data_IF_866265648394
#
_entry.id   IF_866265648394
#
_cell.length_a   1.000
_cell.length_b   1.000
_cell.length_c   1.000
_cell.angle_alpha   90.00
_cell.angle_beta   90.00
_cell.angle_gamma   90.00
#
_symmetry.space_group_name_H-M   'P 1'
#
loop_
_entity.id
_entity.type
_entity.pdbx_description
1 polymer ?
#
# COMPACT_ATOMS: atom_id res chain seq x y z
N UNK A 1 18.94 26.16 6.41
CA UNK A 1 18.83 25.22 6.29
C UNK A 1 17.38 24.62 6.29
N UNK A 2 16.74 24.35 5.63
CA UNK A 2 14.88 24.37 5.76
C UNK A 2 14.92 23.22 7.23
N UNK A 3 14.40 23.73 8.33
CA UNK A 3 14.09 23.21 9.10
C UNK A 3 12.96 21.92 8.45
N UNK A 4 13.77 20.37 8.92
CA UNK A 4 12.71 19.43 8.38
C UNK A 4 11.85 19.02 9.88
N UNK A 5 10.75 19.44 9.57
CA UNK A 5 9.57 18.69 10.71
C UNK A 5 8.89 17.29 10.77
N UNK A 6 9.45 16.97 11.39
CA UNK A 6 9.09 15.79 12.04
C UNK A 6 7.90 15.22 11.58
N UNK A 7 6.79 16.48 12.37
CA UNK A 7 5.64 16.28 12.11
C UNK A 7 4.83 16.30 10.44
N UNK A 8 5.48 17.15 9.87
CA UNK A 8 5.61 16.55 8.13
C UNK A 8 5.90 15.81 7.94
N UNK A 9 6.42 14.85 8.48
CA UNK A 9 7.07 13.20 7.90
C UNK A 9 6.18 12.53 8.02
N UNK A 10 5.86 12.78 8.77
CA UNK A 10 4.52 11.48 9.61
C UNK A 10 3.39 11.94 9.49
N UNK A 11 3.15 13.14 8.78
CA UNK A 11 1.92 13.86 8.64
C UNK A 11 1.73 13.24 7.25
N UNK A 12 2.70 13.43 6.26
CA UNK A 12 3.03 12.33 4.79
C UNK A 12 2.80 11.23 4.66
N UNK A 13 3.45 10.38 5.54
CA UNK A 13 3.10 9.29 5.73
C UNK A 13 2.49 8.33 6.07
N UNK A 14 1.62 9.10 7.17
CA UNK A 14 0.00 8.52 7.41
C UNK A 14 -0.98 9.32 6.54
N UNK A 15 -1.10 9.83 6.38
CA UNK A 15 -2.17 10.85 5.86
C UNK A 15 -2.16 10.37 4.67
N UNK A 16 -0.90 10.61 3.29
CA UNK A 16 -0.70 10.18 2.30
C UNK A 16 -0.71 9.01 1.87
N UNK A 17 0.85 8.69 2.46
CA UNK A 17 1.31 8.04 1.23
C UNK A 17 1.23 6.39 1.92
N UNK A 18 0.18 5.85 3.45
CA UNK A 18 -0.02 4.88 3.93
C UNK A 18 -1.57 4.85 3.28
N UNK A 19 -2.69 5.94 3.26
CA UNK A 19 -3.91 5.89 2.69
C UNK A 19 -3.41 5.38 0.74
N UNK A 20 -2.95 5.77 0.50
CA UNK A 20 -2.87 5.15 -1.07
C UNK A 20 -2.66 3.43 -1.08
N UNK A 21 -1.44 3.21 -0.10
CA UNK A 21 -1.20 2.23 -0.06
C UNK A 21 -2.49 0.88 0.62
N UNK A 22 -3.83 1.57 1.42
CA UNK A 22 -4.80 0.81 2.08
C UNK A 22 -5.73 0.44 1.07
N UNK A 23 -5.81 2.11 0.28
CA UNK A 23 -6.66 2.11 -1.22
C UNK A 23 -6.01 0.82 -1.89
N UNK A 24 -4.96 0.65 -2.60
CA UNK A 24 -4.87 -0.03 -3.36
C UNK A 24 -5.13 -1.81 -3.21
N UNK A 25 -4.59 -2.10 -1.77
CA UNK A 25 -4.95 -3.12 -0.71
C UNK A 25 -6.75 -3.56 -1.13
N UNK A 26 -7.15 -2.36 -0.73
CA UNK A 26 -8.77 -2.47 -0.97
C UNK A 26 -9.31 -2.66 -2.71
N UNK A 27 -8.52 -2.21 -3.44
CA UNK A 27 -8.94 -2.61 -5.07
C UNK A 27 -8.33 -4.04 -4.92
N UNK A 28 -7.53 -4.70 -4.40
CA UNK A 28 -6.87 -5.98 -4.59
C UNK A 28 -7.74 -7.19 -4.04
N UNK A 29 -8.38 -6.71 -2.80
CA UNK A 29 -9.37 -7.54 -1.70
C UNK A 29 -10.56 -7.65 -2.87
N UNK A 30 -10.22 -6.37 -3.67
CA UNK A 30 -12.15 -6.52 -4.19
C UNK A 30 -12.24 -7.29 -5.65
N UNK A 31 -10.78 -7.25 -6.23
CA UNK A 31 -10.76 -8.36 -7.46
C UNK A 31 -10.34 -9.81 -6.46
N UNK A 32 -10.03 -10.35 -5.62
CA UNK A 32 -9.83 -11.73 -4.84
C UNK A 32 -10.94 -11.72 -4.41
N UNK A 33 -12.25 -11.09 -4.68
CA UNK A 33 -13.69 -11.92 -4.05
C UNK A 33 -14.34 -11.98 -5.27
N UNK A 34 -14.13 -11.66 -6.29
CA UNK A 34 -14.78 -11.90 -7.51
C UNK A 34 -14.55 -13.51 -8.12
N UNK A 35 -15.96 -14.17 -7.89
CA UNK A 35 -15.98 -15.67 -8.15
C UNK A 35 -16.32 -15.33 -9.47
N UNK A 36 -15.35 -16.01 -10.66
CA UNK A 36 -14.80 -15.53 -11.65
C UNK A 36 -14.64 -17.53 -12.33
N UNK A 37 -15.83 -17.98 -12.36
CA UNK A 37 -15.95 -19.26 -13.10
C UNK A 37 -16.46 -19.41 -14.78
N UNK A 38 -15.96 -20.22 -15.45
CA UNK A 38 -16.48 -20.37 -16.45
C UNK A 38 -17.36 -20.07 -17.57
N UNK A 39 -18.55 -20.71 -16.06
CA UNK A 39 -19.88 -21.02 -16.48
C UNK A 39 -20.73 -19.90 -16.70
N UNK A 40 -20.67 -18.95 -15.99
CA UNK A 40 -21.02 -17.55 -15.46
C UNK A 40 -20.47 -16.33 -16.81
N UNK A 41 -19.19 -16.49 -17.42
CA UNK A 41 -18.83 -16.07 -18.06
C UNK A 41 -19.07 -16.24 -19.68
N UNK A 42 -19.31 -17.26 -19.72
CA UNK A 42 -20.28 -17.34 -21.47
C UNK A 42 -20.40 -18.48 -21.65
N UNK A 43 -21.54 -19.33 -22.14
CA UNK A 43 -22.02 -20.20 -22.92
C UNK A 43 -21.33 -20.61 -23.96
N UNK A 44 -20.97 -19.57 -24.57
CA UNK A 44 -20.90 -19.54 -26.30
C UNK A 44 -19.54 -20.13 -26.55
N UNK A 45 -19.30 -20.74 -27.64
CA UNK A 45 -18.05 -21.37 -28.69
C UNK A 45 -17.29 -20.34 -28.48
N UNK A 46 -16.05 -20.58 -28.06
CA UNK A 46 -14.81 -19.98 -28.10
C UNK A 46 -14.59 -19.21 -26.58
N UNK A 47 -15.31 -19.42 -25.61
CA UNK A 47 -15.73 -18.62 -24.44
C UNK A 47 -14.15 -19.35 -23.46
N UNK A 48 -13.56 -20.23 -24.23
CA UNK A 48 -12.26 -20.39 -23.07
C UNK A 48 -11.21 -19.60 -23.45
N UNK A 49 -10.94 -19.60 -24.43
CA UNK A 49 -9.79 -18.29 -24.70
C UNK A 49 -10.69 -17.22 -24.28
N UNK A 50 -11.37 -16.43 -24.43
CA UNK A 50 -12.23 -14.78 -23.69
C UNK A 50 -11.89 -15.19 -22.09
N UNK A 51 -12.25 -16.53 -21.81
CA UNK A 51 -11.84 -16.49 -19.87
C UNK A 51 -10.78 -16.26 -20.17
N UNK A 52 -9.89 -17.43 -20.79
CA UNK A 52 -8.25 -17.33 -20.10
C UNK A 52 -7.50 -15.85 -20.80
N UNK A 53 -8.31 -15.16 -21.28
CA UNK A 53 -7.53 -13.79 -21.85
C UNK A 53 -8.16 -12.75 -20.80
N UNK A 54 -8.98 -13.10 -20.07
CA UNK A 54 -9.89 -11.73 -19.15
C UNK A 54 -9.11 -12.59 -17.64
N UNK A 55 -8.87 -13.57 -17.16
CA UNK A 55 -8.16 -14.04 -16.15
C UNK A 55 -6.65 -13.56 -15.79
N UNK A 56 -6.08 -13.20 -17.79
CA UNK A 56 -4.82 -13.38 -17.61
C UNK A 56 -4.80 -12.03 -17.04
N UNK A 57 -5.75 -10.96 -18.05
CA UNK A 57 -5.50 -9.41 -17.36
C UNK A 57 -5.50 -9.15 -16.08
N UNK A 58 -7.10 -9.89 -15.47
CA UNK A 58 -7.26 -9.64 -14.49
C UNK A 58 -6.20 -9.63 -13.16
N UNK A 59 -5.44 -10.82 -13.61
CA UNK A 59 -4.45 -11.09 -12.71
C UNK A 59 -3.04 -9.74 -12.96
N UNK A 60 -2.72 -9.64 -14.33
CA UNK A 60 -1.97 -8.28 -14.18
C UNK A 60 -2.26 -7.46 -13.57
N UNK A 61 -3.69 -6.96 -13.84
CA UNK A 61 -3.85 -5.82 -12.93
C UNK A 61 -3.74 -6.23 -11.38
N UNK A 62 -4.30 -7.50 -10.67
CA UNK A 62 -4.04 -7.15 -8.98
C UNK A 62 -2.19 -7.23 -8.95
N UNK A 63 -1.71 -7.73 -10.10
CA UNK A 63 0.28 -7.51 -9.36
C UNK A 63 0.57 -6.57 -9.18
N UNK A 64 0.39 -5.54 -10.20
CA UNK A 64 0.46 -4.49 -10.67
C UNK A 64 0.27 -3.43 -9.02
N UNK A 65 -1.01 -3.22 -9.06
CA UNK A 65 -2.25 -3.34 -7.79
C UNK A 65 -1.33 -3.40 -6.09
N UNK A 66 -0.73 -5.17 -5.99
CA UNK A 66 0.10 -5.51 -5.23
C UNK A 66 1.56 -4.67 -5.16
N UNK A 67 2.58 -4.45 -6.45
CA UNK A 67 3.90 -3.94 -6.48
C UNK A 67 3.23 -2.38 -5.86
N UNK A 68 2.48 -1.71 -6.59
CA UNK A 68 2.24 -0.36 -6.09
C UNK A 68 2.04 -0.35 -4.46
N UNK A 69 1.10 -0.75 -3.50
CA UNK A 69 0.85 -0.97 -2.65
C UNK A 69 2.16 -1.06 -1.91
N UNK A 70 3.30 -2.77 -1.89
CA UNK A 70 4.34 -2.16 -1.44
C UNK A 70 5.41 -1.14 -1.79
N UNK A 71 5.14 -0.76 -3.05
CA UNK A 71 5.85 1.08 -2.88
C UNK A 71 5.16 1.98 -1.67
N UNK A 72 3.94 2.08 -2.32
CA UNK A 72 3.27 3.46 -1.01
C UNK A 72 3.93 2.76 0.39
N UNK A 73 3.51 1.87 0.88
CA UNK A 73 4.19 1.53 2.14
C UNK A 73 5.39 1.82 2.29
N UNK A 74 6.11 1.52 1.32
CA UNK A 74 7.51 1.60 1.48
C UNK A 74 7.95 3.05 1.85
N UNK A 75 7.51 3.83 0.73
CA UNK A 75 7.78 5.53 1.62
C UNK A 75 7.08 5.91 2.93
N UNK A 76 5.85 5.14 3.10
CA UNK A 76 5.65 5.80 4.46
C UNK A 76 6.32 5.47 5.43
N UNK A 77 7.09 4.26 5.25
CA UNK A 77 8.08 3.68 6.27
C UNK A 77 9.24 4.43 6.36
N UNK A 78 9.91 4.67 4.83
CA UNK A 78 10.78 5.77 4.85
C UNK A 78 10.99 6.87 5.77
N UNK A 79 9.65 7.55 5.47
CA UNK A 79 9.29 8.86 6.28
C UNK A 79 9.41 8.61 7.50
N UNK A 80 8.84 7.90 7.90
CA UNK A 80 8.53 7.56 9.57
C UNK A 80 10.01 7.19 10.14
N UNK A 81 10.76 6.74 9.18
CA UNK A 81 11.92 5.99 9.74
C UNK A 81 12.98 7.98 9.87
N UNK A 82 12.84 7.98 9.09
CA UNK A 82 13.40 9.70 8.83
C UNK A 82 13.29 10.50 9.55
N UNK A 83 12.23 10.19 10.35
CA UNK A 83 11.06 11.50 11.00
C UNK A 83 11.83 10.70 13.10
N UNK A 84 11.83 9.27 12.98
CA UNK A 84 12.60 8.59 14.12
C UNK A 84 14.05 9.51 14.15
N UNK A 85 15.02 9.03 13.02
CA UNK A 85 16.25 9.67 12.82
C UNK A 85 16.44 10.77 13.23
N UNK A 86 15.52 11.95 12.96
CA UNK A 86 15.61 13.44 13.44
C UNK A 86 15.50 13.48 14.65
N UNK A 87 14.12 13.14 15.38
CA UNK A 87 14.03 13.29 16.87
C UNK A 87 14.84 12.41 17.79
N UNK A 88 15.63 11.57 17.31
CA UNK A 88 16.91 11.21 17.66
C UNK A 88 18.02 12.22 18.12
N UNK A 89 18.69 12.52 16.69
CA UNK A 89 19.45 13.77 16.50
C UNK A 89 19.07 14.79 17.01
N UNK A 90 17.65 15.41 17.32
CA UNK A 90 17.40 16.77 18.25
C UNK A 90 17.10 16.22 19.98
N UNK A 91 17.12 15.01 20.23
CA UNK A 91 17.23 14.55 21.79
C UNK A 91 15.92 14.62 22.27
N UNK A 92 14.94 14.38 21.42
CA UNK A 92 13.39 14.20 22.15
C UNK A 92 13.46 12.72 23.01
N UNK A 93 12.06 12.65 23.59
CA UNK A 93 11.79 12.06 24.45
C UNK A 93 12.17 10.46 23.91
N UNK A 94 11.94 9.70 24.77
CA UNK A 94 12.15 8.01 24.33
C UNK A 94 11.05 7.63 24.02
N UNK A 95 9.90 8.16 25.05
CA UNK A 95 8.37 7.88 25.12
C UNK A 95 7.60 8.48 23.75
N UNK A 96 8.28 9.49 23.33
CA UNK A 96 7.96 10.11 21.68
C UNK A 96 8.18 9.37 20.37
N UNK A 97 9.95 9.06 20.32
CA UNK A 97 10.14 8.33 19.84
C UNK A 97 9.89 6.70 19.16
N UNK A 98 9.17 5.89 20.87
CA UNK A 98 8.43 4.73 20.55
C UNK A 98 7.14 5.02 20.00
N UNK A 99 6.03 6.14 19.97
CA UNK A 99 4.95 6.36 19.19
C UNK A 99 5.27 6.27 17.95
N UNK A 100 6.07 7.41 17.59
CA UNK A 100 6.46 6.74 15.84
C UNK A 100 7.00 5.71 15.68
N UNK A 101 7.93 4.71 16.15
CA UNK A 101 7.86 3.35 16.01
C UNK A 101 6.73 2.66 15.96
N UNK A 102 5.43 3.11 16.95
CA UNK A 102 4.47 1.92 16.88
C UNK A 102 3.65 2.62 15.95
N UNK A 103 3.65 3.99 15.03
CA UNK A 103 2.89 4.07 13.86
C UNK A 103 3.60 3.16 12.69
N UNK A 104 5.11 3.20 13.22
CA UNK A 104 5.40 2.74 11.42
C UNK A 104 5.23 0.96 12.04
N UNK A 105 5.45 0.58 12.83
CA UNK A 105 4.95 -1.08 13.25
C UNK A 105 3.22 -1.46 12.54
N UNK A 106 2.68 -0.43 12.58
CA UNK A 106 1.20 -0.55 12.41
C UNK A 106 0.89 -0.38 10.63
N UNK A 107 1.71 0.36 10.33
CA UNK A 107 1.59 0.31 8.54
C UNK A 107 1.23 -1.52 8.16
#
# INVERSE_FOLDING_TARGET
>A
MSEYDEEALRTDANESWQQWSLTLRGWGETIDALDLNRQAFSIAPGSAELFTAFTGALTAVRTYLRDGEEVFEGIARALLDSSIEYMEMEGYAQDEIARVEQEMASL
#
